data_IF_071883593281
#
_entry.id   IF_071883593281
#
_cell.length_a   1.000
_cell.length_b   1.000
_cell.length_c   1.000
_cell.angle_alpha   90.00
_cell.angle_beta   90.00
_cell.angle_gamma   90.00
#
_symmetry.space_group_name_H-M   'P 1'
#
loop_
_entity.id
_entity.type
_entity.pdbx_description
1 polymer ?
#
# COMPACT_ATOMS: atom_id res chain seq x y z
N UNK A 1 -15.38 -5.63 14.73
CA UNK A 1 -15.04 -7.13 13.97
C UNK A 1 -14.10 -7.69 13.18
N UNK A 2 -13.71 -6.75 12.03
CA UNK A 2 -12.43 -7.20 11.41
C UNK A 2 -11.56 -6.75 11.61
N UNK A 3 -11.15 -5.96 12.66
CA UNK A 3 -10.10 -5.10 13.01
C UNK A 3 -9.57 -5.82 14.79
N UNK A 4 -10.59 -6.64 15.25
CA UNK A 4 -10.76 -7.73 15.92
C UNK A 4 -10.38 -8.88 16.23
N UNK A 5 -10.61 -9.18 15.00
CA UNK A 5 -10.35 -10.62 14.40
C UNK A 5 -8.60 -10.41 14.07
N UNK A 6 -8.31 -9.15 13.53
CA UNK A 6 -7.06 -9.20 12.80
C UNK A 6 -5.93 -9.32 13.83
N UNK A 7 -6.31 -8.56 15.34
CA UNK A 7 -5.77 -8.72 16.60
C UNK A 7 -4.98 -10.20 17.10
N UNK A 8 -5.77 -11.25 16.54
CA UNK A 8 -5.13 -12.17 16.64
C UNK A 8 -3.75 -12.60 16.06
N UNK A 9 -3.62 -12.31 15.07
CA UNK A 9 -2.11 -12.13 14.48
C UNK A 9 -0.86 -11.75 15.35
N UNK A 10 -1.46 -11.25 16.72
CA UNK A 10 -0.29 -10.90 17.72
C UNK A 10 -0.98 -11.24 19.53
N UNK A 11 -1.82 -12.04 19.08
CA UNK A 11 -2.38 -11.99 20.57
C UNK A 11 -1.81 -13.33 21.39
N UNK A 12 -0.95 -14.27 20.40
CA UNK A 12 -0.47 -15.41 20.98
C UNK A 12 1.03 -15.09 21.03
N UNK A 13 1.57 -14.02 20.75
CA UNK A 13 3.31 -13.48 20.66
C UNK A 13 3.56 -14.06 22.07
N UNK A 14 5.12 -14.61 22.55
CA UNK A 14 5.83 -14.21 23.34
C UNK A 14 6.37 -13.04 23.41
N UNK A 15 7.60 -13.26 24.93
CA UNK A 15 8.69 -11.79 24.92
C UNK A 15 9.40 -11.98 23.64
N UNK A 16 9.75 -12.63 22.93
CA UNK A 16 11.00 -12.91 21.36
C UNK A 16 10.12 -12.49 20.48
N UNK A 17 9.09 -11.80 20.19
CA UNK A 17 7.93 -11.87 19.27
C UNK A 17 7.99 -10.20 18.77
N UNK A 18 8.36 -10.08 17.28
CA UNK A 18 8.11 -8.45 17.41
C UNK A 18 7.01 -8.11 17.00
N UNK A 19 6.01 -7.53 17.12
CA UNK A 19 4.91 -6.80 16.37
C UNK A 19 5.33 -5.34 15.46
N UNK A 20 4.97 -5.58 14.45
CA UNK A 20 5.56 -3.95 13.60
C UNK A 20 3.89 -3.36 13.55
N UNK A 21 4.01 -2.42 13.82
CA UNK A 21 2.31 -1.12 13.26
C UNK A 21 3.20 -0.26 12.75
N UNK A 22 1.86 0.10 11.85
CA UNK A 22 1.73 1.45 11.94
C UNK A 22 1.51 2.53 12.59
N UNK A 23 2.29 3.99 13.09
CA UNK A 23 1.97 4.81 13.77
C UNK A 23 1.66 5.98 13.20
N UNK A 24 0.84 5.92 11.93
CA UNK A 24 -0.13 6.65 11.27
C UNK A 24 -1.25 6.76 11.26
N UNK A 25 -1.24 5.50 11.58
CA UNK A 25 -2.74 4.58 11.55
C UNK A 25 -3.49 4.53 12.44
N UNK A 26 -4.73 5.16 13.31
CA UNK A 26 -5.26 5.14 14.33
C UNK A 26 -5.99 3.88 14.91
N UNK A 27 -5.74 2.68 14.14
CA UNK A 27 -6.31 1.40 14.51
C UNK A 27 -4.97 0.76 15.02
N UNK A 28 -3.95 0.87 13.84
CA UNK A 28 -2.82 0.29 14.80
C UNK A 28 -1.90 0.72 15.48
N UNK A 29 -1.86 1.99 15.32
CA UNK A 29 -0.70 3.29 16.51
C UNK A 29 -0.82 2.40 18.08
N UNK A 30 -2.14 2.32 18.34
CA UNK A 30 -2.02 2.14 20.07
C UNK A 30 -1.58 0.30 20.23
N UNK A 31 -1.44 -0.14 19.52
CA UNK A 31 -0.79 -1.87 19.64
C UNK A 31 -0.11 -1.80 20.20
N UNK A 32 0.46 -2.84 21.24
CA UNK A 32 1.50 -3.21 21.50
C UNK A 32 1.31 -4.40 21.98
N UNK A 33 2.47 -5.24 21.42
CA UNK A 33 2.58 -6.49 21.51
C UNK A 33 3.03 -7.15 23.10
N UNK A 34 3.49 -8.60 23.45
CA UNK A 34 3.89 -9.00 24.39
C UNK A 34 5.57 -8.74 24.15
N UNK A 35 5.95 -8.80 23.03
CA UNK A 35 7.51 -8.95 22.94
C UNK A 35 7.73 -7.27 22.41
N UNK A 36 8.87 -7.21 21.23
CA UNK A 36 8.68 -5.84 20.71
C UNK A 36 7.86 -5.13 20.18
N UNK A 37 7.82 -3.99 20.37
CA UNK A 37 6.86 -3.18 19.21
C UNK A 37 7.85 -2.39 18.44
N UNK A 38 7.57 -2.48 17.34
CA UNK A 38 8.28 -1.74 15.97
C UNK A 38 7.55 -0.93 15.38
N UNK A 39 7.89 0.40 15.21
CA UNK A 39 6.59 1.49 14.51
C UNK A 39 7.23 1.80 12.85
N UNK A 40 6.18 2.08 12.62
CA UNK A 40 7.21 2.59 10.82
C UNK A 40 5.95 4.45 10.90
N UNK A 41 6.77 5.24 10.38
CA UNK A 41 5.61 6.62 9.89
C UNK A 41 6.37 7.07 8.58
N UNK A 42 5.57 7.38 8.08
CA UNK A 42 6.08 7.93 6.86
C UNK A 42 5.78 9.82 7.14
N UNK A 43 4.32 9.98 7.83
CA UNK A 43 3.97 11.23 8.36
C UNK A 43 5.56 12.04 9.50
N UNK A 44 6.42 11.01 9.47
CA UNK A 44 7.27 12.13 10.05
C UNK A 44 7.03 12.09 11.69
N UNK A 45 6.38 10.92 12.37
CA UNK A 45 6.38 10.72 13.91
C UNK A 45 7.66 9.67 14.45
N UNK A 46 8.02 10.02 15.56
CA UNK A 46 9.58 9.42 16.18
C UNK A 46 9.00 7.37 15.79
N UNK A 47 9.29 6.94 15.16
CA UNK A 47 9.38 5.53 15.02
C UNK A 47 10.79 5.11 14.43
N UNK A 48 10.64 3.50 14.56
CA UNK A 48 11.59 3.15 14.28
C UNK A 48 12.50 2.78 12.65
N UNK A 49 11.36 2.88 11.82
CA UNK A 49 11.32 3.15 10.77
C UNK A 49 10.16 4.29 10.05
N UNK A 50 11.22 5.94 9.10
CA UNK A 50 10.74 6.38 9.00
C UNK A 50 11.00 6.60 7.67
N UNK A 51 10.30 7.80 7.07
CA UNK A 51 10.39 8.36 5.82
C UNK A 51 11.21 9.86 6.04
N UNK A 52 12.02 9.91 5.74
CA UNK A 52 12.87 11.00 5.82
C UNK A 52 13.72 11.56 4.86
N UNK A 53 12.72 13.01 3.96
CA UNK A 53 13.25 13.48 3.12
C UNK A 53 13.68 12.60 1.69
N UNK A 54 13.00 11.91 1.43
CA UNK A 54 12.97 10.76 0.41
C UNK A 54 13.78 9.60 0.70
N UNK A 55 14.38 9.78 2.09
CA UNK A 55 14.92 8.39 2.59
C UNK A 55 13.56 7.14 3.22
N UNK A 56 14.32 5.93 3.25
CA UNK A 56 13.46 5.13 4.68
C UNK A 56 14.66 4.90 5.72
N UNK A 57 14.61 5.08 6.81
CA UNK A 57 15.45 5.32 7.22
C UNK A 57 15.41 4.19 8.64
N UNK A 58 16.42 3.55 9.30
CA UNK A 58 15.77 2.62 10.67
C UNK A 58 16.62 3.00 11.47
N UNK A 59 15.77 3.26 12.84
CA UNK A 59 16.93 4.24 13.99
C UNK A 59 17.74 5.23 13.53
N UNK A 60 17.46 6.30 12.40
CA UNK A 60 17.98 7.00 12.00
C UNK A 60 18.94 6.89 11.09
N UNK A 61 19.59 5.68 10.47
CA UNK A 61 20.07 5.07 9.43
C UNK A 61 19.75 4.96 8.18
N UNK A 62 20.14 5.69 7.14
CA UNK A 62 19.58 5.54 5.63
C UNK A 62 19.72 4.38 5.15
N UNK A 63 18.45 3.37 5.39
CA UNK A 63 18.57 2.05 4.55
C UNK A 63 18.53 1.99 2.89
N UNK A 64 17.07 2.38 2.37
CA UNK A 64 16.76 3.07 1.15
C UNK A 64 15.92 4.32 0.30
N UNK A 65 16.56 4.74 -0.74
CA UNK A 65 15.73 6.15 -1.28
C UNK A 65 15.02 5.37 -1.59
N UNK A 66 13.63 5.87 -1.47
CA UNK A 66 12.18 5.70 -1.89
C UNK A 66 11.94 5.67 -2.90
N UNK A 67 12.63 6.38 -4.46
CA UNK A 67 13.04 6.78 -5.43
C UNK A 67 13.63 5.91 -6.34
N UNK A 68 13.83 5.00 -5.21
CA UNK A 68 14.67 3.61 -5.81
C UNK A 68 13.49 2.43 -5.91
N UNK A 69 12.40 2.46 -5.62
CA UNK A 69 11.43 1.55 -5.32
C UNK A 69 10.52 1.33 -6.78
N UNK A 70 10.71 0.42 -7.34
CA UNK A 70 10.13 0.21 -8.81
C UNK A 70 8.49 0.42 -8.90
N UNK A 71 8.03 -0.01 -7.64
CA UNK A 71 6.57 -0.11 -7.50
C UNK A 71 6.09 1.11 -7.07
N UNK A 72 5.28 1.90 -8.22
CA UNK A 72 4.56 3.15 -7.90
C UNK A 72 3.68 3.40 -6.52
N UNK A 73 3.51 4.22 -6.03
CA UNK A 73 2.56 4.64 -5.27
C UNK A 73 3.11 5.08 -3.72
N UNK A 74 2.77 5.59 -2.73
CA UNK A 74 2.74 5.83 -1.61
C UNK A 74 3.14 4.62 -0.72
N UNK A 75 1.51 3.69 -0.81
CA UNK A 75 1.55 2.54 0.11
C UNK A 75 2.16 1.63 -0.18
N UNK A 76 3.38 1.37 -1.79
CA UNK A 76 4.42 0.28 -1.61
C UNK A 76 5.56 1.23 -0.58
N UNK A 77 5.54 2.27 -0.86
CA UNK A 77 7.00 2.58 0.21
C UNK A 77 6.55 2.55 1.60
N UNK A 78 5.21 2.39 2.28
CA UNK A 78 4.65 1.78 3.31
C UNK A 78 5.17 0.56 3.71
N UNK A 79 4.91 0.15 2.44
CA UNK A 79 5.26 -1.21 2.48
C UNK A 79 6.64 -2.13 2.69
N UNK A 80 7.63 -0.99 1.94
CA UNK A 80 8.39 -1.30 1.79
C UNK A 80 9.58 -0.98 3.32
N UNK A 81 8.65 0.01 4.24
CA UNK A 81 8.78 0.35 5.69
C UNK A 81 8.71 -0.94 6.42
N UNK A 82 7.33 -1.56 6.44
CA UNK A 82 6.97 -2.73 7.08
C UNK A 82 8.43 -3.79 6.86
N UNK A 83 8.44 -4.16 5.37
CA UNK A 83 9.49 -5.19 5.34
C UNK A 83 10.66 -5.04 5.86
N UNK A 84 11.26 -3.83 5.91
CA UNK A 84 12.70 -3.43 6.52
C UNK A 84 12.40 -3.42 8.22
N UNK A 85 11.69 -3.53 8.69
CA UNK A 85 11.24 -3.46 9.88
C UNK A 85 11.20 -4.95 10.68
N UNK A 86 10.65 -5.80 9.52
CA UNK A 86 10.42 -7.33 9.78
C UNK A 86 11.60 -8.31 9.19
N UNK A 87 12.52 -7.36 8.26
CA UNK A 87 13.71 -8.68 7.60
C UNK A 87 15.07 -8.20 8.55
N UNK A 88 14.87 -7.19 9.81
CA UNK A 88 16.46 -6.70 10.47
C UNK A 88 16.59 -7.85 10.78
N UNK A 89 17.78 -8.09 10.69
CA UNK A 89 19.31 -8.98 10.69
C UNK A 89 18.74 -10.29 9.95
N UNK A 90 18.11 -10.33 9.24
CA UNK A 90 17.77 -11.77 8.61
C UNK A 90 18.62 -11.14 6.78
N UNK A 91 18.78 -9.83 6.48
CA UNK A 91 18.78 -9.91 5.13
C UNK A 91 19.60 -8.01 5.51
N UNK A 92 20.90 -8.45 4.10
CA UNK A 92 21.83 -6.77 4.51
C UNK A 92 20.94 -5.68 3.81
N UNK A 93 20.95 -4.55 4.19
CA UNK A 93 20.44 -3.43 3.39
C UNK A 93 20.77 -3.22 1.65
N UNK A 94 21.64 -3.96 1.71
CA UNK A 94 22.18 -3.91 0.09
C UNK A 94 21.64 -5.16 -0.91
N UNK A 95 20.82 -5.91 -0.02
CA UNK A 95 19.70 -7.24 -0.28
C UNK A 95 18.15 -5.89 -0.63
N UNK A 96 17.79 -5.37 0.30
CA UNK A 96 16.79 -4.38 0.21
C UNK A 96 16.50 -3.78 -0.38
N UNK A 97 17.94 -3.15 -1.14
CA UNK A 97 18.07 -2.13 -2.33
C UNK A 97 17.71 -2.95 -3.62
N UNK A 98 18.45 -3.70 -3.55
CA UNK A 98 18.35 -5.00 -4.86
C UNK A 98 16.97 -5.03 -5.00
N UNK A 99 15.78 -5.82 -3.97
CA UNK A 99 14.75 -6.03 -3.90
C UNK A 99 14.07 -5.07 -4.27
N UNK A 100 14.25 -3.40 -4.23
CA UNK A 100 13.43 -2.39 -4.00
C UNK A 100 13.45 -1.76 -5.67
N UNK A 101 14.67 -1.87 -6.88
CA UNK A 101 15.18 -1.95 -7.77
C UNK A 101 14.45 -3.33 -8.72
N UNK A 102 14.45 -4.41 -8.58
CA UNK A 102 14.29 -5.42 -9.16
C UNK A 102 13.09 -6.23 -9.09
N UNK A 103 11.98 -6.09 -7.96
CA UNK A 103 10.63 -6.43 -7.67
C UNK A 103 9.53 -5.56 -8.42
N UNK A 104 9.11 -6.21 -9.63
CA UNK A 104 8.18 -5.51 -10.26
C UNK A 104 6.69 -5.88 -9.87
N UNK A 105 6.21 -6.39 -8.75
CA UNK A 105 5.32 -6.16 -7.81
C UNK A 105 4.60 -7.89 -8.16
N UNK A 106 3.28 -7.99 -7.96
CA UNK A 106 2.77 -9.06 -7.59
C UNK A 106 1.76 -9.18 -8.92
N UNK A 107 1.25 -10.24 -9.40
CA UNK A 107 0.31 -10.08 -10.38
C UNK A 107 -0.69 -9.74 -10.50
N UNK A 108 -2.21 -8.43 -10.93
CA UNK A 108 -3.49 -7.90 -10.71
C UNK A 108 -3.18 -6.71 -9.73
N UNK A 109 -1.72 -6.72 -9.11
CA UNK A 109 -2.10 -5.42 -8.25
C UNK A 109 -0.63 -4.59 -8.92
N UNK A 110 -1.51 -3.18 -9.55
CA UNK A 110 -0.65 -1.84 -10.51
C UNK A 110 0.14 -2.50 -11.94
N UNK A 111 -0.11 -4.06 -11.84
CA UNK A 111 0.59 -4.70 -12.74
C UNK A 111 0.94 -4.67 -14.00
N UNK A 112 1.64 -3.99 -14.19
CA UNK A 112 2.17 -3.33 -15.83
C UNK A 112 2.12 -4.43 -16.72
N UNK A 113 0.70 -4.88 -17.25
CA UNK A 113 0.64 -6.25 -18.28
C UNK A 113 1.22 -5.64 -20.14
N UNK A 114 1.25 -4.39 -20.14
CA UNK A 114 1.19 -4.29 -21.62
C UNK A 114 1.75 -3.01 -22.33
N UNK A 115 2.86 -2.54 -22.87
CA UNK A 115 3.10 -1.08 -23.04
C UNK A 115 2.89 -1.12 -25.07
N UNK A 116 1.57 -0.25 -25.67
CA UNK A 116 1.47 -0.02 -26.70
C UNK A 116 1.78 1.46 -27.34
N UNK A 117 1.83 1.59 -28.32
CA UNK A 117 1.85 2.75 -29.22
C UNK A 117 1.85 3.85 -27.98
N UNK A 118 2.70 3.73 -26.80
CA UNK A 118 3.32 4.96 -25.59
C UNK A 118 2.00 4.79 -24.66
N UNK A 119 0.94 3.68 -24.80
CA UNK A 119 0.28 4.03 -23.67
C UNK A 119 0.49 3.06 -22.89
N UNK A 120 0.38 2.84 -21.69
CA UNK A 120 0.59 1.85 -20.71
C UNK A 120 -0.54 1.24 -19.89
N UNK A 121 -0.20 0.20 -19.95
CA UNK A 121 -1.74 -1.02 -19.79
C UNK A 121 -1.52 -1.44 -18.20
N UNK A 122 -2.53 -1.79 -17.31
CA UNK A 122 -2.29 -1.81 -16.11
C UNK A 122 -3.41 -2.43 -15.51
N UNK A 123 -3.07 -3.69 -14.93
CA UNK A 123 -3.98 -4.71 -14.08
C UNK A 123 -4.11 -4.17 -12.73
N UNK A 124 -5.23 -3.98 -12.46
CA UNK A 124 -5.40 -3.51 -10.60
C UNK A 124 -6.77 -4.49 -10.28
N UNK A 125 -6.75 -5.81 -11.05
CA UNK A 125 -7.80 -6.49 -10.91
C UNK A 125 -8.04 -6.99 -9.61
N UNK A 126 -7.29 -6.72 -8.49
CA UNK A 126 -7.26 -7.37 -7.37
C UNK A 126 -7.72 -6.21 -6.37
N UNK A 127 -7.90 -5.33 -6.87
CA UNK A 127 -8.61 -3.35 -6.17
C UNK A 127 -9.67 -4.26 -6.00
N UNK A 128 -10.70 -5.08 -5.30
CA UNK A 128 -11.86 -4.86 -4.64
C UNK A 128 -12.39 -4.42 -3.51
N UNK A 129 -11.84 -3.07 -3.26
CA UNK A 129 -12.57 -2.35 -2.70
C UNK A 129 -12.43 -1.18 -3.05
N UNK A 130 -13.02 0.24 -2.63
CA UNK A 130 -12.99 1.67 -3.02
C UNK A 130 -11.81 1.69 -2.49
N UNK A 131 -10.85 1.28 -1.19
CA UNK A 131 -10.27 2.02 -0.95
C UNK A 131 -8.15 1.72 -1.75
N UNK A 132 -8.90 0.37 -1.99
CA UNK A 132 -7.35 -0.05 -2.61
C UNK A 132 -7.67 0.54 -4.43
N UNK A 133 -9.28 0.20 -4.79
CA UNK A 133 -8.79 1.81 -5.99
C UNK A 133 -8.64 2.94 -5.79
N UNK A 134 -9.00 3.54 -5.03
CA UNK A 134 -8.05 4.85 -4.62
C UNK A 134 -6.52 4.93 -4.10
N UNK A 135 -6.10 3.74 -3.53
CA UNK A 135 -4.74 4.07 -3.23
C UNK A 135 -3.74 3.65 -4.82
N UNK A 136 -4.55 3.01 -5.83
CA UNK A 136 -4.11 2.39 -7.19
C UNK A 136 -4.28 3.51 -8.39
N UNK A 137 -5.47 4.29 -7.98
CA UNK A 137 -5.59 6.37 -8.73
C UNK A 137 -4.40 7.33 -8.26
N UNK A 138 -4.25 7.00 -7.05
CA UNK A 138 -3.39 8.01 -6.46
C UNK A 138 -1.93 7.56 -6.78
N UNK A 139 -1.52 6.28 -7.03
CA UNK A 139 0.25 5.89 -7.85
C UNK A 139 -0.01 6.94 -8.97
N UNK A 140 -0.68 7.29 -9.59
CA UNK A 140 -0.51 7.73 -11.14
C UNK A 140 -0.25 9.32 -11.19
N UNK A 141 0.49 9.59 -11.45
CA UNK A 141 0.54 11.68 -11.67
C UNK A 141 -0.07 12.28 -12.64
N UNK A 142 -0.50 10.96 -13.26
CA UNK A 142 -1.55 11.71 -14.52
C UNK A 142 -2.89 10.89 -14.36
N UNK A 143 -3.86 11.81 -14.90
CA UNK A 143 -5.34 11.25 -14.92
C UNK A 143 -5.18 9.75 -15.61
N UNK A 144 -5.63 8.60 -15.39
CA UNK A 144 -5.60 7.63 -16.36
C UNK A 144 -7.27 7.28 -16.70
N UNK A 145 -7.48 6.41 -18.01
CA UNK A 145 -8.47 5.95 -18.26
C UNK A 145 -8.77 4.52 -16.86
N UNK A 146 -9.64 4.46 -16.58
CA UNK A 146 -10.36 3.83 -15.75
C UNK A 146 -11.59 2.89 -16.37
N UNK A 147 -11.00 1.76 -16.30
CA UNK A 147 -12.13 0.14 -16.42
C UNK A 147 -12.52 -0.21 -15.04
N UNK A 148 -13.34 0.15 -14.61
CA UNK A 148 -14.32 -0.43 -12.94
C UNK A 148 -15.36 -1.14 -13.07
N UNK A 149 -15.84 -1.82 -12.19
CA UNK A 149 -16.58 -2.95 -12.06
C UNK A 149 -16.53 -4.63 -11.62
N UNK A 150 -17.68 -5.18 -11.40
CA UNK A 150 -17.87 -6.42 -11.18
C UNK A 150 -18.64 -7.05 -10.15
N UNK A 151 -18.34 -8.12 -9.05
CA UNK A 151 -19.30 -9.13 -8.32
C UNK A 151 -19.46 -7.65 -7.14
N UNK A 152 -20.69 -7.59 -6.89
CA UNK A 152 -21.07 -6.46 -5.74
C UNK A 152 -21.03 -7.06 -4.42
N UNK A 153 -19.75 -7.05 -3.53
CA UNK A 153 -19.48 -7.43 -1.71
C UNK A 153 -20.34 -6.74 -1.34
N UNK A 154 -21.12 -5.59 -1.91
CA UNK A 154 -22.46 -4.44 -0.68
C UNK A 154 -21.56 -3.97 0.49
N UNK A 155 -20.42 -3.41 -0.63
CA UNK A 155 -19.83 -2.00 0.54
C UNK A 155 -19.84 -1.11 -0.40
N UNK A 156 -20.17 0.40 0.67
CA UNK A 156 -20.50 1.99 -0.07
C UNK A 156 -19.37 2.04 -1.13
N UNK A 157 -19.51 2.88 -2.10
CA UNK A 157 -18.83 3.21 -3.20
C UNK A 157 -18.55 4.62 -2.90
N UNK A 158 -19.44 5.58 -2.26
CA UNK A 158 -19.43 7.07 -2.01
C UNK A 158 -18.22 8.14 -2.74
N UNK A 159 -17.04 7.27 -1.39
CA UNK A 159 -15.87 7.65 -1.20
C UNK A 159 -15.16 7.77 -2.64
N UNK A 160 -15.27 7.18 -3.86
CA UNK A 160 -15.05 7.20 -5.11
C UNK A 160 -15.30 7.99 -5.82
N UNK A 161 -16.26 8.43 -5.90
CA UNK A 161 -16.92 9.75 -6.64
C UNK A 161 -15.52 10.79 -6.96
N UNK A 162 -15.86 11.32 -5.59
CA UNK A 162 -14.42 12.08 -5.89
C UNK A 162 -13.12 12.21 -6.08
N UNK A 163 -12.62 10.57 -6.14
CA UNK A 163 -10.99 10.30 -6.29
C UNK A 163 -11.25 10.00 -7.83
N UNK A 164 -12.44 9.93 -8.38
CA UNK A 164 -12.79 9.59 -10.04
C UNK A 164 -12.66 10.92 -10.56
N UNK A 165 -13.24 12.34 -10.24
CA UNK A 165 -13.03 13.08 -11.05
C UNK A 165 -11.82 13.40 -10.39
N UNK A 166 -11.28 13.49 -9.53
CA UNK A 166 -9.54 14.06 -9.83
C UNK A 166 -8.62 13.16 -10.29
N UNK A 167 -8.93 12.01 -10.56
CA UNK A 167 -7.46 10.69 -11.41
C UNK A 167 -7.96 10.41 -12.59
N UNK A 168 -9.23 10.68 -12.90
CA UNK A 168 -9.65 9.76 -14.41
C UNK A 168 -10.30 10.67 -15.08
N UNK A 169 -9.54 10.51 -16.56
CA UNK A 169 -9.94 11.24 -17.82
C UNK A 169 -11.16 10.84 -18.01
N UNK A 170 -11.27 9.40 -17.95
CA UNK A 170 -12.08 8.73 -18.75
C UNK A 170 -12.61 7.40 -17.79
N UNK A 171 -13.97 7.10 -17.41
CA UNK A 171 -14.15 6.15 -17.10
C UNK A 171 -15.11 5.30 -18.01
N UNK A 172 -14.76 3.70 -17.89
CA UNK A 172 -15.94 2.79 -18.39
C UNK A 172 -16.21 1.97 -17.31
N UNK A 173 -17.80 1.64 -17.52
CA UNK A 173 -18.01 0.76 -16.35
C UNK A 173 -18.69 -0.31 -16.60
N UNK A 174 -18.74 -1.53 -16.04
CA UNK A 174 -19.27 -2.78 -16.00
C UNK A 174 -19.59 -3.77 -14.80
N UNK A 175 -20.41 -4.86 -15.06
CA UNK A 175 -20.96 -5.67 -13.72
C UNK A 175 -21.89 -4.81 -13.08
N UNK A 176 -22.04 -5.81 -11.82
CA UNK A 176 -22.91 -5.67 -10.98
C UNK A 176 -22.68 -4.26 -9.95
N UNK A 177 -21.58 -3.67 -9.79
CA UNK A 177 -21.33 -3.33 -9.49
C UNK A 177 -20.88 -1.48 -9.96
N UNK A 178 -21.27 -1.38 -11.41
CA UNK A 178 -20.99 -0.28 -12.56
C UNK A 178 -21.94 0.79 -11.99
N UNK A 179 -23.65 0.35 -12.34
CA UNK A 179 -24.83 1.48 -11.70
C UNK A 179 -24.05 2.06 -10.37
N UNK A 180 -23.84 1.46 -9.27
CA UNK A 180 -23.56 2.14 -7.65
C UNK A 180 -22.10 3.05 -8.00
N UNK A 181 -21.07 2.63 -8.99
CA UNK A 181 -20.12 3.21 -8.79
C UNK A 181 -20.46 4.79 -9.70
N UNK A 182 -21.39 4.68 -10.56
CA UNK A 182 -21.64 5.50 -11.32
C UNK A 182 -22.61 6.92 -10.67
N UNK A 183 -23.42 6.46 -9.84
CA UNK A 183 -24.11 6.90 -8.73
C UNK A 183 -23.00 7.60 -7.56
N UNK A 184 -22.20 6.82 -7.64
CA UNK A 184 -21.00 7.90 -6.46
C UNK A 184 -20.36 8.98 -7.08
#
# INVERSE_FOLDING_TARGET
>A
EYAEATKNIYRFQGSEDTLIIHADNDITAPLVGNGVTKAFSRQGKNAYVRLEKGWITRCGEKVLQAADILLPGQHNVENYMTAIAAVEGLVSDDTVRNVAKTFGGVEHRIELVRIKDGVRFYNDSIASSPSRTIAGLRSFPEKVILIAGGYDKHIPYDVLGPEICAHVKKLFLGGATGPKIRAA
#
